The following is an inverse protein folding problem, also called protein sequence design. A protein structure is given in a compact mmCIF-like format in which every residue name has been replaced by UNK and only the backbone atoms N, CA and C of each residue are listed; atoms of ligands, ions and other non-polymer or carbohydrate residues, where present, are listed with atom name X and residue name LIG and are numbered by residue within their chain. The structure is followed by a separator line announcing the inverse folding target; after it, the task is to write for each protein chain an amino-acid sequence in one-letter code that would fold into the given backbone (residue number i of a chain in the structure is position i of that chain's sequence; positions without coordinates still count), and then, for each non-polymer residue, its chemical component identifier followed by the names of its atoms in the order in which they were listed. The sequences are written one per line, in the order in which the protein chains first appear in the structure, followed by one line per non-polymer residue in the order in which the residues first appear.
data_IF_472574435263
#
_entry.id   IF_472574435263
#
_cell.length_a   1.000
_cell.length_b   1.000
_cell.length_c   1.000
_cell.angle_alpha   90.00
_cell.angle_beta   90.00
_cell.angle_gamma   90.00
#
_symmetry.space_group_name_H-M   'P 1'
#
loop_
_entity.id
_entity.type
_entity.pdbx_description
1 polymer ?
#
# COMPACT_ATOMS: atom_id res chain seq x y z
N UNK A 1 -25.18 -10.86 -15.39
CA UNK A 1 -24.49 -9.73 -14.38
C UNK A 1 -24.77 -8.16 -15.49
N UNK A 2 -24.84 -6.98 -14.84
CA UNK A 2 -25.40 -6.00 -15.22
C UNK A 2 -23.73 -5.54 -15.84
N UNK A 3 -22.99 -5.54 -15.81
CA UNK A 3 -21.65 -4.69 -16.47
C UNK A 3 -21.04 -5.89 -17.51
N UNK A 4 -20.46 -6.00 -18.72
CA UNK A 4 -19.45 -6.84 -19.45
C UNK A 4 -19.44 -6.35 -20.73
N UNK A 5 -18.17 -6.54 -21.23
CA UNK A 5 -17.47 -6.03 -22.39
C UNK A 5 -16.93 -4.54 -22.49
N UNK A 6 -17.06 -3.55 -21.75
CA UNK A 6 -17.09 -2.20 -21.59
C UNK A 6 -15.73 -2.09 -22.07
N UNK A 7 -14.78 -2.69 -22.69
CA UNK A 7 -13.72 -2.44 -23.20
C UNK A 7 -13.87 -1.82 -24.57
N UNK A 8 -15.06 -2.71 -25.51
CA UNK A 8 -15.69 -1.77 -26.96
C UNK A 8 -16.12 -0.87 -26.93
N UNK A 9 -16.66 -0.39 -25.66
CA UNK A 9 -17.70 0.44 -25.58
C UNK A 9 -16.74 2.02 -24.98
N UNK A 10 -15.76 1.60 -24.24
CA UNK A 10 -14.77 2.82 -23.04
C UNK A 10 -13.88 2.23 -23.22
N UNK A 11 -12.95 2.39 -24.32
CA UNK A 11 -11.89 1.80 -24.03
C UNK A 11 -10.43 3.25 -23.57
N UNK A 12 -10.99 4.28 -23.48
CA UNK A 12 -10.31 5.08 -22.67
C UNK A 12 -10.31 5.18 -21.49
N UNK A 13 -11.29 4.80 -21.24
CA UNK A 13 -11.94 4.67 -19.25
C UNK A 13 -11.21 3.44 -18.96
N UNK A 14 -11.73 2.17 -19.93
CA UNK A 14 -10.85 1.03 -19.81
C UNK A 14 -9.45 0.56 -19.55
N UNK A 15 -9.11 1.46 -20.51
CA UNK A 15 -7.47 1.47 -20.01
C UNK A 15 -6.62 2.48 -18.44
N UNK A 16 -7.30 3.33 -18.57
CA UNK A 16 -7.01 4.33 -17.19
C UNK A 16 -7.37 3.22 -15.89
N UNK A 17 -8.59 2.68 -16.26
CA UNK A 17 -9.12 2.23 -15.24
C UNK A 17 -7.72 0.98 -14.85
N UNK A 18 -7.96 0.12 -15.71
CA UNK A 18 -6.36 -0.45 -15.92
C UNK A 18 -4.82 -0.39 -14.88
N UNK A 19 -4.66 0.99 -15.58
CA UNK A 19 -3.49 1.23 -14.90
C UNK A 19 -4.29 1.74 -13.41
N UNK A 20 -4.81 2.01 -12.71
CA UNK A 20 -4.86 2.16 -11.69
C UNK A 20 -5.23 0.70 -10.70
N UNK A 21 -6.02 0.11 -11.49
CA UNK A 21 -6.00 -1.27 -11.17
C UNK A 21 -4.68 -2.22 -10.57
N UNK A 22 -4.00 -1.64 -11.91
CA UNK A 22 -2.67 -2.77 -11.66
C UNK A 22 -1.22 -1.69 -10.31
N UNK A 23 -2.05 -0.69 -10.39
CA UNK A 23 -1.11 0.24 -9.20
C UNK A 23 -1.58 -0.29 -8.10
N UNK A 24 -3.43 -0.56 -7.89
CA UNK A 24 -3.64 -1.25 -6.42
C UNK A 24 -3.62 -2.41 -5.90
N UNK A 25 -2.52 -3.25 -7.18
CA UNK A 25 -1.90 -4.81 -7.19
C UNK A 25 -0.32 -4.84 -6.92
N UNK A 26 0.03 -3.43 -6.67
CA UNK A 26 1.43 -3.18 -6.71
C UNK A 26 2.04 -3.82 -7.29
N UNK A 27 1.94 -3.49 -8.48
CA UNK A 27 2.40 -3.70 -9.54
C UNK A 27 3.88 -2.67 -9.50
N UNK A 28 5.34 -3.11 -10.16
CA UNK A 28 6.10 -2.69 -9.77
C UNK A 28 6.21 -1.10 -10.80
N UNK A 29 6.85 -0.15 -10.31
CA UNK A 29 6.60 1.02 -11.19
C UNK A 29 5.37 1.85 -10.78
N UNK A 30 4.35 1.67 -9.95
CA UNK A 30 3.63 2.08 -9.04
C UNK A 30 3.25 2.67 -7.66
N UNK A 31 3.00 3.85 -7.82
CA UNK A 31 2.39 4.34 -6.24
C UNK A 31 2.35 2.76 -5.18
N UNK A 32 1.64 2.14 -5.62
CA UNK A 32 1.04 1.16 -4.70
C UNK A 32 2.08 0.24 -3.98
N UNK A 33 3.13 -0.08 -5.40
CA UNK A 33 4.14 -0.89 -5.17
C UNK A 33 5.03 -0.34 -4.06
N UNK A 34 5.01 0.89 -4.23
CA UNK A 34 6.22 1.55 -2.83
C UNK A 34 6.09 1.44 -1.26
N UNK A 35 4.89 1.47 -1.36
CA UNK A 35 4.19 1.61 -0.16
C UNK A 35 3.76 0.43 0.32
N UNK A 36 3.34 -0.77 -0.35
CA UNK A 36 3.32 -2.33 0.11
C UNK A 36 4.65 -2.87 0.46
N UNK A 37 5.52 -2.84 -0.07
CA UNK A 37 6.96 -3.26 -0.35
C UNK A 37 7.64 -2.76 0.97
N UNK A 38 7.39 -1.53 1.25
CA UNK A 38 8.09 -0.97 2.32
C UNK A 38 6.92 -1.84 3.62
N UNK A 39 5.91 -1.46 3.85
CA UNK A 39 4.76 -2.21 4.90
C UNK A 39 5.35 -3.80 5.24
N UNK A 40 5.80 -4.54 3.61
CA UNK A 40 5.92 -5.95 3.60
C UNK A 40 7.57 -6.35 4.26
N UNK A 41 8.55 -5.00 4.00
CA UNK A 41 9.70 -4.97 4.47
C UNK A 41 9.40 -4.77 6.56
N UNK A 42 8.96 -4.18 6.42
CA UNK A 42 9.03 -3.82 8.12
C UNK A 42 7.99 -4.91 8.64
N UNK A 43 7.59 -5.95 8.23
CA UNK A 43 6.14 -6.53 9.02
C UNK A 43 7.61 -7.77 8.87
N UNK A 44 8.84 -7.97 7.63
CA UNK A 44 9.42 -9.07 7.63
C UNK A 44 10.26 -8.70 8.74
N UNK A 45 11.13 -7.68 9.08
CA UNK A 45 12.00 -7.81 9.98
C UNK A 45 11.50 -7.55 11.26
N UNK A 46 10.36 -7.40 11.68
CA UNK A 46 9.47 -7.38 12.61
C UNK A 46 8.64 -9.23 13.00
N UNK A 47 7.84 -9.77 12.13
CA UNK A 47 8.53 -11.18 12.32
C UNK A 47 7.96 -12.04 10.67
N UNK A 48 8.63 -12.78 10.15
CA UNK A 48 8.52 -13.40 9.31
C UNK A 48 6.60 -13.93 8.99
N UNK A 49 6.46 -14.63 9.76
CA UNK A 49 4.88 -14.91 9.95
C UNK A 49 3.90 -14.05 9.36
N UNK A 50 4.12 -12.82 10.08
CA UNK A 50 3.43 -11.64 9.36
C UNK A 50 3.09 -11.47 7.92
N UNK A 51 4.64 -11.05 7.62
CA UNK A 51 5.24 -11.21 6.26
C UNK A 51 4.57 -11.68 5.14
N UNK A 52 4.24 -13.38 5.69
CA UNK A 52 3.65 -14.14 4.63
C UNK A 52 2.61 -14.57 4.55
N UNK A 53 2.11 -13.71 5.58
CA UNK A 53 0.07 -14.03 5.53
C UNK A 53 0.13 -12.28 4.78
N UNK A 54 0.55 -11.26 5.01
CA UNK A 54 0.78 -10.10 4.56
C UNK A 54 0.65 -10.30 2.79
N UNK A 55 1.13 -11.57 2.53
CA UNK A 55 2.10 -11.49 1.19
C UNK A 55 0.88 -12.60 0.57
N UNK A 56 -0.06 -13.44 1.57
CA UNK A 56 -0.96 -14.32 0.92
C UNK A 56 -2.10 -13.42 0.73
N UNK A 57 -2.35 -11.98 1.53
CA UNK A 57 -3.59 -11.04 0.97
C UNK A 57 -3.54 -10.74 -0.05
N UNK A 58 -1.69 -10.01 -0.21
CA UNK A 58 -1.80 -9.53 -1.51
C UNK A 58 -1.76 -10.17 -2.64
N UNK A 59 -1.50 -11.65 -2.56
CA UNK A 59 -1.84 -12.09 -4.02
C UNK A 59 -3.52 -13.18 -4.13
N UNK A 60 -4.43 -12.91 -3.01
CA UNK A 60 -5.55 -12.86 -3.07
C UNK A 60 -6.26 -11.62 -3.50
N UNK A 61 -6.06 -10.35 -3.37
CA UNK A 61 -6.42 -8.90 -3.97
C UNK A 61 -5.93 -9.12 -5.27
N UNK A 62 -4.75 -8.99 -5.77
CA UNK A 62 -4.15 -9.04 -7.21
C UNK A 62 -5.03 -10.29 -7.96
N UNK A 63 -5.79 -11.36 -7.36
CA UNK A 63 -6.44 -12.33 -8.06
C UNK A 63 -8.05 -11.73 -8.18
N UNK A 64 -8.53 -11.48 -7.31
CA UNK A 64 -9.78 -10.78 -7.21
C UNK A 64 -10.20 -9.44 -8.15
N UNK A 65 -8.91 -8.57 -8.09
CA UNK A 65 -9.12 -7.44 -8.95
C UNK A 65 -9.20 -7.52 -10.37
N UNK A 66 -8.07 -8.74 -11.29
CA UNK A 66 -7.95 -9.18 -11.97
C UNK A 66 -8.91 -9.54 -12.42
N UNK A 67 -9.56 -10.35 -11.93
CA UNK A 67 -11.04 -11.34 -12.24
C UNK A 67 -12.11 -10.57 -12.25
N UNK A 68 -12.10 -9.37 -11.72
CA UNK A 68 -13.43 -8.30 -11.34
C UNK A 68 -12.80 -7.60 -12.91
N UNK A 69 -11.99 -7.19 -12.89
CA UNK A 69 -11.32 -6.33 -14.63
C UNK A 69 -11.69 -7.35 -15.42
N UNK A 70 -11.20 -8.26 -15.68
CA UNK A 70 -11.83 -9.16 -16.94
C UNK A 70 -13.29 -9.22 -16.80
N UNK A 71 -13.97 -9.57 -15.89
CA UNK A 71 -15.50 -10.03 -16.14
C UNK A 71 -16.13 -8.70 -16.30
N UNK A 72 -15.80 -6.88 -15.85
CA UNK A 72 -16.48 -6.03 -16.25
C UNK A 72 -15.97 -5.73 -17.56
N UNK A 73 -14.50 -5.76 -18.30
CA UNK A 73 -14.36 -5.43 -19.29
C UNK A 73 -14.34 -6.13 -20.34
N UNK A 74 -13.82 -7.21 -20.32
CA UNK A 74 -13.83 -8.08 -21.39
C UNK A 74 -14.80 -9.45 -21.37
N UNK A 75 -16.20 -9.12 -20.36
CA UNK A 75 -17.08 -10.29 -20.32
C UNK A 75 -18.09 -10.11 -21.41
N UNK A 76 -19.09 -10.83 -21.75
CA UNK A 76 -19.97 -10.55 -22.96
C UNK A 76 -20.85 -9.26 -22.48
N UNK A 77 -21.18 -8.94 -23.52
CA UNK A 77 -22.04 -7.48 -23.72
C UNK A 77 -23.60 -8.03 -23.40
N UNK A 78 -23.96 -8.13 -22.48
CA UNK A 78 -25.77 -8.79 -21.83
C UNK A 78 -26.49 -7.73 -22.34
N UNK A 79 -26.58 -6.67 -21.42
CA UNK A 79 -27.49 -5.54 -21.40
C UNK A 79 -27.36 -4.67 -22.56
N UNK A 80 -27.81 -4.51 -22.85
CA UNK A 80 -28.41 -3.35 -23.86
C UNK A 80 -27.84 -1.93 -23.60
N UNK A 81 -28.30 -1.68 -22.32
CA UNK A 81 -28.08 0.11 -22.46
C UNK A 81 -26.64 0.10 -21.96
N UNK A 82 -26.02 -0.91 -21.75
CA UNK A 82 -24.16 -0.63 -21.95
C UNK A 82 -24.05 -0.47 -23.25
N UNK A 83 -24.46 -0.61 -24.27
CA UNK A 83 -23.94 -0.61 -25.84
C UNK A 83 -24.00 1.13 -26.10
N UNK A 84 -24.53 1.71 -25.37
CA UNK A 84 -24.51 3.36 -25.71
C UNK A 84 -24.00 3.92 -25.04
N UNK A 85 -22.82 3.68 -23.92
CA UNK A 85 -22.30 4.13 -23.31
C UNK A 85 -21.05 5.00 -23.86
N UNK A 86 -21.03 6.69 -23.77
CA UNK A 86 -20.13 7.14 -24.32
C UNK A 86 -19.08 7.23 -23.97
N UNK A 87 -17.80 7.04 -24.33
CA UNK A 87 -16.31 7.36 -23.73
C UNK A 87 -15.90 8.51 -22.68
N UNK A 88 -14.43 8.85 -22.19
CA UNK A 88 -14.41 9.73 -21.51
C UNK A 88 -14.07 11.11 -22.05
N UNK A 89 -15.04 12.04 -21.77
CA UNK A 89 -14.76 13.38 -22.33
C UNK A 89 -13.46 14.15 -21.78
N UNK A 90 -12.95 15.23 -22.67
CA UNK A 90 -12.13 15.81 -22.33
C UNK A 90 -11.39 16.59 -20.73
N UNK A 91 -13.26 16.65 -20.10
CA UNK A 91 -12.73 17.26 -18.81
C UNK A 91 -12.08 15.97 -18.26
N UNK A 92 -13.35 14.86 -18.01
CA UNK A 92 -12.69 13.75 -17.09
C UNK A 92 -11.48 13.02 -17.35
N UNK A 93 -10.67 13.17 -18.58
CA UNK A 93 -9.97 13.03 -19.33
C UNK A 93 -8.91 13.81 -18.74
N UNK A 94 -8.90 15.19 -18.69
CA UNK A 94 -8.11 16.14 -17.93
C UNK A 94 -7.91 15.99 -16.11
N UNK A 95 -8.83 15.35 -15.81
CA UNK A 95 -8.63 15.29 -14.29
C UNK A 95 -7.63 13.98 -13.95
N UNK A 96 -7.91 12.89 -14.83
CA UNK A 96 -7.35 11.36 -14.62
C UNK A 96 -6.16 11.34 -15.32
N UNK A 97 -5.59 11.84 -16.07
CA UNK A 97 -4.33 11.86 -16.35
C UNK A 97 -3.58 12.38 -16.03
N UNK A 98 -3.42 13.61 -14.69
CA UNK A 98 -2.59 13.93 -14.16
C UNK A 98 -2.59 12.96 -12.72
N UNK A 99 -3.79 11.97 -12.24
CA UNK A 99 -3.49 11.15 -10.64
C UNK A 99 -2.80 10.18 -11.80
N UNK A 100 -2.78 9.46 -12.82
CA UNK A 100 -2.03 8.22 -13.98
C UNK A 100 -0.40 9.04 -13.89
N UNK A 101 -0.10 10.25 -14.05
CA UNK A 101 1.00 10.63 -13.91
C UNK A 101 1.64 10.58 -12.65
N UNK A 102 0.92 11.08 -11.33
CA UNK A 102 1.32 11.01 -10.01
C UNK A 102 1.57 9.45 -9.88
N UNK A 103 0.95 8.47 -10.08
CA UNK A 103 1.15 7.00 -9.87
C UNK A 103 2.41 6.45 -10.45
N UNK A 104 3.08 6.72 -11.39
CA UNK A 104 3.95 6.68 -12.17
C UNK A 104 4.96 7.08 -11.60
N UNK A 105 4.85 8.42 -11.14
CA UNK A 105 5.84 9.69 -11.09
C UNK A 105 6.12 9.48 -9.69
N UNK A 106 5.59 9.08 -8.71
CA UNK A 106 5.35 8.37 -6.85
C UNK A 106 6.17 6.82 -6.81
N UNK A 107 5.75 5.90 -8.12
CA UNK A 107 6.79 4.71 -8.27
C UNK A 107 7.52 4.45 -8.60
N UNK A 108 7.96 5.62 -9.58
CA UNK A 108 9.37 5.55 -9.80
C UNK A 108 11.07 6.53 -9.56
N UNK A 109 10.20 7.36 -8.73
CA UNK A 109 10.71 8.52 -8.02
C UNK A 109 10.14 8.64 -6.63
N UNK A 110 10.32 7.39 -5.76
CA UNK A 110 9.83 7.77 -4.36
C UNK A 110 10.40 8.67 -3.05
N UNK A 111 11.88 8.56 -3.60
CA UNK A 111 12.80 9.14 -2.35
C UNK A 111 11.88 10.94 -2.60
N UNK A 112 11.60 10.98 -3.46
CA UNK A 112 11.23 12.74 -3.53
C UNK A 112 9.91 13.34 -3.04
N UNK A 113 8.90 12.07 -3.00
CA UNK A 113 7.69 12.12 -2.60
C UNK A 113 7.85 11.72 -0.63
N UNK A 114 8.55 10.46 -0.16
CA UNK A 114 9.21 10.30 0.87
C UNK A 114 9.97 11.44 1.69
N UNK A 115 10.68 11.81 1.24
CA UNK A 115 11.52 12.78 1.91
C UNK A 115 11.06 14.37 3.09
N UNK A 116 9.92 14.81 2.10
CA UNK A 116 9.30 15.14 3.52
C UNK A 116 9.03 14.72 4.80
N UNK A 117 8.46 13.41 5.18
CA UNK A 117 8.05 12.46 5.62
C UNK A 117 9.08 12.16 6.89
N UNK A 118 10.48 11.94 6.52
CA UNK A 118 11.48 11.79 7.29
C UNK A 118 11.77 12.35 8.50
N UNK A 119 11.32 13.60 8.55
CA UNK A 119 11.77 14.29 10.22
C UNK A 119 10.88 13.89 10.59
N UNK A 120 9.42 13.94 10.48
CA UNK A 120 8.39 13.27 11.23
C UNK A 120 8.11 11.72 11.83
N UNK A 121 9.25 11.09 11.12
CA UNK A 121 9.62 9.94 11.09
C UNK A 121 10.13 9.44 11.99
N UNK A 122 11.49 10.02 11.97
CA UNK A 122 12.53 10.46 12.99
C UNK A 122 12.40 10.81 14.57
N UNK A 123 11.06 11.81 14.46
CA UNK A 123 10.67 11.92 16.01
C UNK A 123 9.66 10.83 16.73
N UNK A 124 9.06 10.61 15.49
CA UNK A 124 8.12 9.14 16.19
C UNK A 124 9.33 8.16 16.49
N UNK A 125 10.00 7.57 16.02
CA UNK A 125 11.12 6.82 16.02
C UNK A 125 12.10 7.12 17.50
N UNK A 126 12.11 8.59 17.97
CA UNK A 126 12.37 8.97 19.30
C UNK A 126 11.65 8.51 20.22
N UNK A 127 10.62 8.73 19.85
CA UNK A 127 9.42 8.27 21.42
C UNK A 127 9.16 6.91 21.30
N UNK A 128 9.60 6.09 20.22
CA UNK A 128 9.02 4.49 20.67
C UNK A 128 10.19 3.91 21.84
N UNK A 129 9.45 2.93 22.70
CA UNK A 129 10.90 2.65 23.54
C UNK A 129 12.16 1.62 22.83
N UNK A 130 13.59 2.32 22.60
CA UNK A 130 14.29 1.48 22.03
C UNK A 130 14.18 0.06 22.31
N UNK A 131 14.47 -0.86 21.35
CA UNK A 131 14.67 -2.15 21.85
C UNK A 131 15.98 -2.56 22.44
N UNK A 132 16.31 -3.24 23.99
CA UNK A 132 17.30 -3.38 24.64
C UNK A 132 17.11 -2.07 25.67
N UNK A 133 16.38 -0.97 25.16
CA UNK A 133 16.44 -0.09 26.60
C UNK A 133 15.71 -0.70 27.93
N UNK A 134 16.79 -1.15 29.48
CA UNK A 134 16.30 -1.86 30.32
C UNK A 134 15.25 -1.12 31.00
N UNK A 135 13.92 -1.67 31.14
CA UNK A 135 13.07 -1.89 31.93
C UNK A 135 12.97 -0.69 33.09
N UNK A 136 11.98 0.50 32.69
CA UNK A 136 11.84 1.19 34.16
C UNK A 136 11.95 0.63 35.73
N UNK A 137 11.85 -0.87 35.41
CA UNK A 137 11.41 -1.80 36.64
C UNK A 137 12.80 -2.03 37.02
N UNK A 138 13.70 -2.15 36.02
CA UNK A 138 14.84 -2.80 36.36
C UNK A 138 15.84 -1.40 37.39
N UNK A 139 15.38 -0.50 36.80
CA UNK A 139 16.04 0.59 37.21
C UNK A 139 15.81 1.48 38.37
N UNK A 140 14.86 0.62 39.00
CA UNK A 140 14.51 0.87 40.50
C UNK A 140 14.78 -0.48 41.40
N UNK A 141 14.96 -1.73 40.95
CA UNK A 141 15.67 -2.38 41.56
C UNK A 141 17.29 -2.77 42.03
N UNK A 142 17.82 -2.09 40.79
CA UNK A 142 19.20 -2.26 40.96
C UNK A 142 20.12 -1.26 42.50
N UNK A 143 19.66 0.13 43.04
CA UNK A 143 20.27 0.75 43.99
C UNK A 143 19.63 -0.43 45.27
N UNK A 144 19.02 -0.15 45.57
CA UNK A 144 17.90 -1.39 46.69
C UNK A 144 18.94 -3.00 47.06
N UNK A 145 19.81 -3.30 46.28
CA UNK A 145 20.16 -4.37 46.58
C UNK A 145 21.94 -4.09 47.05
N UNK A 146 22.43 -3.04 46.42
CA UNK A 146 23.41 -2.64 47.00
C UNK A 146 23.56 -2.26 48.74
N UNK A 147 22.70 -1.44 48.69
CA UNK A 147 22.82 -0.91 50.26
C UNK A 147 22.35 -2.17 51.45
N UNK A 148 21.22 -2.98 50.69
CA UNK A 148 21.27 -4.23 51.53
C UNK A 148 22.55 -5.24 51.88
N UNK A 149 23.83 -4.95 50.61
CA UNK A 149 24.66 -5.93 50.99
C UNK A 149 25.70 -5.27 52.08
N UNK A 150 25.95 -3.99 52.17
CA UNK A 150 26.70 -3.06 52.62
C UNK A 150 26.53 -3.20 54.42
N UNK A 151 24.89 -3.14 54.61
CA UNK A 151 24.72 -3.05 56.03
C UNK A 151 24.79 -4.21 56.73
N UNK A 152 25.07 -5.50 55.88
CA UNK A 152 25.73 -6.77 56.72
C UNK A 152 27.18 -7.38 56.88
N UNK A 153 27.78 -6.16 56.81
CA UNK A 153 29.08 -6.17 56.96
C UNK A 153 29.81 -5.26 57.61
#
# INVERSE_FOLDING_TARGET
SDYGGLWKQMPLFSALFLVVALSSIALPFTNGFVGEFLILLGAFNARVVWAAIAVSGMILSAAYMLWMYQRVFFGPLENPENRNLADLNRRELAILVPIVVLIFSIGVAPRFFLRPAEPALQMVLMRLPQPGAPMLSDARVAPALEDGREALR
#
